data_IF_774859014050
#
_entry.id   IF_774859014050
#
_cell.length_a   1.000
_cell.length_b   1.000
_cell.length_c   1.000
_cell.angle_alpha   90.00
_cell.angle_beta   90.00
_cell.angle_gamma   90.00
#
_symmetry.space_group_name_H-M   'P 1'
#
loop_
_entity.id
_entity.type
_entity.pdbx_description
1 polymer ?
#
# COMPACT_ATOMS: atom_id res chain seq x y z
N UNK A 1 27.10 4.63 9.42
CA UNK A 1 26.12 3.63 9.52
C UNK A 1 25.13 4.15 9.26
N UNK A 2 24.21 3.87 7.95
CA UNK A 2 22.96 4.11 7.91
C UNK A 2 22.07 3.33 8.93
N UNK A 3 21.06 4.33 9.89
CA UNK A 3 20.19 3.63 10.47
C UNK A 3 19.16 2.62 9.43
N UNK A 4 18.44 1.23 9.59
CA UNK A 4 17.57 0.16 8.80
C UNK A 4 16.66 1.20 9.34
N UNK A 5 15.89 1.97 8.50
CA UNK A 5 14.50 3.04 8.37
C UNK A 5 13.61 1.71 7.88
N UNK A 6 12.28 1.48 8.44
CA UNK A 6 10.83 0.40 8.15
C UNK A 6 10.81 1.60 7.21
N UNK A 7 10.15 1.05 5.99
CA UNK A 7 9.13 1.55 4.84
C UNK A 7 8.60 2.75 5.31
N UNK A 8 8.24 3.19 6.81
CA UNK A 8 7.38 4.23 7.40
C UNK A 8 8.04 5.13 7.61
N UNK A 9 9.78 5.06 7.80
CA UNK A 9 9.85 6.42 7.83
C UNK A 9 10.34 5.60 9.68
N UNK A 10 9.80 4.93 10.61
CA UNK A 10 9.85 4.40 11.75
C UNK A 10 10.93 3.63 11.94
N UNK A 11 11.57 3.91 13.23
CA UNK A 11 12.82 3.28 13.59
C UNK A 11 12.55 2.11 14.23
N UNK A 12 11.14 1.15 14.79
CA UNK A 12 11.22 0.71 15.11
C UNK A 12 10.01 -0.25 15.04
N UNK A 13 9.36 -1.59 15.51
CA UNK A 13 7.86 -1.62 15.62
C UNK A 13 7.69 -1.76 17.41
N UNK A 14 6.37 -1.34 17.51
CA UNK A 14 5.77 -1.33 18.59
C UNK A 14 4.67 -2.36 18.68
N UNK A 15 4.69 -3.35 20.08
CA UNK A 15 4.06 -4.13 20.05
C UNK A 15 3.74 -4.27 21.33
N UNK A 16 1.75 -4.34 21.30
CA UNK A 16 1.22 -4.30 23.10
C UNK A 16 0.78 -5.50 22.94
N UNK A 17 1.15 -6.07 24.39
CA UNK A 17 0.72 -7.13 24.92
C UNK A 17 -0.50 -7.28 25.51
N UNK A 18 -1.75 -7.04 25.41
CA UNK A 18 -3.06 -7.37 26.27
C UNK A 18 -3.97 -8.42 25.92
N UNK A 19 -4.67 -8.70 27.13
CA UNK A 19 -5.21 -9.87 27.34
C UNK A 19 -5.87 -9.70 28.86
N UNK A 20 -6.81 -10.67 29.14
CA UNK A 20 -6.91 -11.00 30.48
C UNK A 20 -6.33 -11.00 31.28
N UNK A 21 -6.50 -10.75 33.11
CA UNK A 21 -5.73 -11.15 34.12
C UNK A 21 -5.32 -12.88 34.27
N UNK A 22 -3.89 -12.96 34.60
CA UNK A 22 -3.19 -14.21 34.44
C UNK A 22 -3.49 -15.21 32.94
N UNK A 23 -3.44 -14.58 31.71
CA UNK A 23 -3.43 -14.72 30.54
C UNK A 23 -2.10 -15.55 30.38
N UNK A 24 -1.10 -14.44 30.98
CA UNK A 24 0.24 -15.14 30.54
C UNK A 24 1.19 -14.00 29.89
N UNK A 25 0.46 -13.27 29.86
CA UNK A 25 1.23 -11.90 28.79
C UNK A 25 2.89 -11.62 29.72
N UNK A 26 3.08 -11.16 30.73
CA UNK A 26 4.37 -10.90 31.33
C UNK A 26 5.58 -12.22 31.11
N UNK A 27 5.03 -13.74 31.17
CA UNK A 27 5.64 -14.49 31.11
C UNK A 27 6.18 -14.64 29.33
N UNK A 28 5.37 -14.37 28.60
CA UNK A 28 5.98 -14.52 27.63
C UNK A 28 6.57 -13.42 26.98
N UNK A 29 6.37 -12.13 27.67
CA UNK A 29 7.35 -11.24 27.32
C UNK A 29 8.93 -11.69 27.95
N UNK A 30 9.01 -12.04 28.65
CA UNK A 30 10.30 -12.53 29.77
C UNK A 30 11.11 -13.59 29.24
N UNK A 31 10.30 -14.74 28.59
CA UNK A 31 10.73 -15.77 28.29
C UNK A 31 11.52 -15.55 26.54
N UNK A 32 10.62 -14.07 25.72
CA UNK A 32 11.04 -13.92 24.66
C UNK A 32 12.30 -13.47 24.68
N UNK A 33 12.69 -12.49 25.90
CA UNK A 33 13.27 -11.61 25.83
C UNK A 33 14.55 -11.88 26.52
N UNK A 34 14.84 -13.03 27.36
CA UNK A 34 15.58 -13.61 27.90
C UNK A 34 15.84 -15.39 27.70
N UNK A 35 15.31 -15.81 27.11
CA UNK A 35 15.21 -17.07 26.63
C UNK A 35 15.31 -18.10 27.57
N UNK A 36 14.70 -17.24 28.79
CA UNK A 36 14.46 -18.44 29.71
C UNK A 36 13.34 -18.16 30.46
N UNK A 37 12.67 -19.25 30.98
CA UNK A 37 11.50 -19.20 31.92
C UNK A 37 12.39 -18.71 33.35
N UNK A 38 11.44 -17.78 33.27
CA UNK A 38 11.42 -17.24 35.01
C UNK A 38 10.08 -17.70 36.06
N UNK A 39 10.11 -18.04 37.31
CA UNK A 39 9.14 -18.62 37.84
C UNK A 39 8.81 -17.42 38.76
N UNK A 40 9.01 -16.58 39.33
CA UNK A 40 8.97 -15.18 39.23
C UNK A 40 8.79 -14.28 38.70
N UNK A 41 7.84 -13.45 37.65
CA UNK A 41 7.54 -12.75 36.74
C UNK A 41 7.03 -11.67 37.52
N UNK A 42 7.03 -9.67 37.75
CA UNK A 42 6.18 -8.95 38.11
C UNK A 42 5.25 -8.74 37.32
N UNK A 43 4.16 -8.32 37.98
CA UNK A 43 2.62 -8.51 37.37
C UNK A 43 2.70 -7.07 36.31
N UNK A 44 3.67 -6.84 36.20
CA UNK A 44 3.84 -5.59 35.22
C UNK A 44 5.11 -5.41 34.50
N UNK A 45 5.30 -5.29 33.20
CA UNK A 45 6.94 -5.08 32.97
C UNK A 45 7.30 -3.76 32.61
N UNK A 46 8.33 -2.98 32.63
CA UNK A 46 8.68 -1.80 31.61
C UNK A 46 9.17 -2.34 30.21
N UNK A 47 8.66 -1.19 29.51
CA UNK A 47 8.95 -1.75 28.21
C UNK A 47 10.22 -2.13 27.51
N UNK A 48 9.66 -3.43 26.92
CA UNK A 48 11.10 -4.24 26.69
C UNK A 48 11.50 -4.15 25.17
N UNK A 49 12.82 -3.99 25.09
CA UNK A 49 13.40 -3.97 23.70
C UNK A 49 14.14 -5.19 23.32
N UNK A 50 13.45 -5.64 22.33
CA UNK A 50 14.66 -6.53 21.50
C UNK A 50 14.97 -5.60 20.38
N UNK A 51 16.68 -6.23 20.02
CA UNK A 51 17.48 -5.54 19.32
C UNK A 51 17.24 -6.03 17.91
N UNK A 52 17.95 -5.33 16.96
CA UNK A 52 17.85 -5.40 15.66
C UNK A 52 17.66 -6.79 14.78
N UNK A 53 18.94 -7.18 15.62
CA UNK A 53 19.59 -8.55 15.09
C UNK A 53 18.70 -10.03 15.48
N UNK A 54 17.53 -9.71 16.35
CA UNK A 54 16.66 -10.63 16.71
C UNK A 54 15.74 -11.06 15.98
N UNK A 55 15.68 -10.34 14.76
CA UNK A 55 14.74 -11.22 13.59
C UNK A 55 15.53 -10.75 12.44
N UNK A 56 14.81 -11.86 11.03
CA UNK A 56 15.97 -11.58 10.17
C UNK A 56 15.89 -10.15 9.10
N UNK A 57 14.53 -9.30 9.40
CA UNK A 57 13.78 -8.33 8.92
C UNK A 57 14.68 -6.87 9.21
N UNK A 58 16.06 -7.00 10.63
CA UNK A 58 16.84 -6.33 11.22
C UNK A 58 15.95 -4.89 11.69
N UNK A 59 14.51 -5.03 12.29
CA UNK A 59 14.11 -3.91 12.84
C UNK A 59 13.71 -4.26 14.27
N UNK A 60 14.14 -3.19 14.92
CA UNK A 60 14.27 -3.03 16.47
C UNK A 60 12.60 -3.34 16.98
N UNK A 61 12.28 -4.48 17.97
CA UNK A 61 10.99 -4.63 18.45
C UNK A 61 10.98 -4.03 19.95
N UNK A 62 10.14 -3.40 20.42
CA UNK A 62 9.52 -2.28 21.85
C UNK A 62 8.27 -3.07 22.04
N UNK A 63 8.26 -4.03 22.77
CA UNK A 63 7.06 -4.66 23.65
C UNK A 63 6.87 -4.05 24.62
N UNK A 64 5.14 -3.67 24.85
CA UNK A 64 4.60 -3.09 26.29
C UNK A 64 3.78 -4.06 26.66
N UNK A 65 4.20 -4.45 27.99
CA UNK A 65 3.40 -5.24 29.08
C UNK A 65 1.87 -3.85 29.30
N UNK A 66 0.72 -4.83 29.64
CA UNK A 66 -0.38 -3.97 29.83
C UNK A 66 -0.95 -4.59 31.30
N UNK A 67 -1.54 -3.58 31.96
CA UNK A 67 -1.90 -4.26 33.38
C UNK A 67 -3.76 -4.26 33.17
N UNK A 68 -4.25 -5.09 33.74
CA UNK A 68 -5.30 -5.89 33.33
C UNK A 68 -6.56 -5.15 35.06
N UNK A 69 -5.42 -4.42 35.47
CA UNK A 69 -6.50 -3.58 36.29
C UNK A 69 -6.98 -2.63 36.09
N UNK A 70 -8.74 -2.42 36.40
CA UNK A 70 -9.63 -1.52 35.81
C UNK A 70 -9.20 -0.19 36.00
N UNK A 71 -8.83 0.27 37.28
CA UNK A 71 -8.25 1.53 37.26
C UNK A 71 -6.80 1.96 36.37
N UNK A 72 -6.19 1.83 35.13
CA UNK A 72 -5.20 1.23 34.30
C UNK A 72 -6.23 1.58 33.19
N UNK A 73 -7.06 1.29 32.78
CA UNK A 73 -7.95 1.70 31.53
C UNK A 73 -7.47 2.43 31.03
N UNK A 74 -7.53 3.50 31.27
CA UNK A 74 -7.04 4.74 30.21
C UNK A 74 -5.82 4.89 30.01
N UNK A 75 -5.06 4.10 30.92
CA UNK A 75 -3.58 3.90 30.21
C UNK A 75 -3.58 3.12 29.27
N UNK A 76 -3.81 1.81 29.36
CA UNK A 76 -4.33 0.45 28.19
C UNK A 76 -4.93 0.79 26.82
N UNK A 77 -5.98 2.11 27.02
CA UNK A 77 -6.67 2.11 25.91
C UNK A 77 -5.40 3.34 24.87
N UNK A 78 -4.29 4.31 25.54
CA UNK A 78 -3.35 4.61 25.12
C UNK A 78 -2.25 4.37 24.52
N UNK A 79 -2.05 3.07 25.29
CA UNK A 79 -1.15 2.18 24.53
C UNK A 79 -1.17 0.99 23.66
N UNK A 80 -2.68 1.26 23.45
CA UNK A 80 -3.59 0.55 22.52
C UNK A 80 -3.75 1.08 21.08
N UNK A 81 -3.74 2.54 21.44
CA UNK A 81 -3.85 3.61 19.93
C UNK A 81 -2.57 4.08 19.71
N UNK A 82 -1.13 3.72 20.59
CA UNK A 82 0.45 3.83 19.71
C UNK A 82 0.37 2.56 19.58
N UNK A 83 -0.20 1.19 19.30
CA UNK A 83 0.39 0.51 18.88
C UNK A 83 0.75 0.37 17.58
N UNK A 84 1.83 -0.52 16.93
CA UNK A 84 2.07 -0.86 15.77
C UNK A 84 1.21 -1.94 15.18
N UNK A 85 1.05 -2.98 16.45
CA UNK A 85 0.72 -4.30 16.86
C UNK A 85 0.10 -4.82 17.68
N UNK A 86 -0.63 -5.34 18.33
CA UNK A 86 -1.42 -5.78 18.92
C UNK A 86 -1.41 -7.68 19.29
N UNK A 87 -0.58 -7.86 20.03
CA UNK A 87 -0.97 -9.54 21.05
C UNK A 87 -1.97 -9.73 21.70
N UNK A 88 -2.48 -10.34 21.40
CA UNK A 88 -4.07 -10.21 22.32
C UNK A 88 -3.59 -11.65 23.18
N UNK A 89 -3.96 -12.12 23.95
CA UNK A 89 -3.94 -13.18 24.81
C UNK A 89 -4.85 -13.90 25.68
N UNK A 90 -5.20 -14.89 25.26
CA UNK A 90 -5.54 -15.80 26.11
C UNK A 90 -5.21 -16.82 27.02
N UNK A 91 -5.01 -17.43 28.16
CA UNK A 91 -5.13 -18.63 28.60
C UNK A 91 -5.71 -19.71 28.11
N UNK A 92 -5.23 -21.27 27.56
CA UNK A 92 -5.12 -22.20 27.51
C UNK A 92 -5.72 -23.31 27.87
N UNK A 93 -5.72 -22.71 29.42
CA UNK A 93 -6.38 -23.61 30.34
C UNK A 93 -7.44 -22.82 30.96
N UNK A 94 -7.98 -22.19 30.55
CA UNK A 94 -8.89 -20.84 30.69
C UNK A 94 -9.98 -20.81 29.99
N UNK A 95 -10.94 -21.63 28.79
CA UNK A 95 -11.77 -21.49 28.07
C UNK A 95 -12.66 -19.81 27.99
N UNK A 96 -12.83 -19.53 29.44
CA UNK A 96 -13.30 -18.04 29.65
C UNK A 96 -13.10 -16.58 29.08
N UNK A 97 -11.12 -16.97 29.03
CA UNK A 97 -10.28 -15.96 28.35
C UNK A 97 -10.36 -16.04 26.87
N UNK A 98 -10.81 -16.63 26.18
CA UNK A 98 -10.80 -17.24 24.30
C UNK A 98 -12.40 -16.81 24.73
N UNK A 99 -13.14 -17.06 25.49
CA UNK A 99 -14.43 -16.52 24.84
C UNK A 99 -14.74 -14.59 25.21
N UNK A 100 -13.82 -14.12 25.95
CA UNK A 100 -13.69 -12.72 26.06
C UNK A 100 -12.79 -11.72 24.62
N UNK A 101 -12.06 -12.85 24.01
CA UNK A 101 -11.39 -12.24 22.53
C UNK A 101 -12.86 -11.59 21.93
N UNK A 102 -13.92 -12.65 21.69
CA UNK A 102 -15.08 -11.99 20.78
C UNK A 102 -15.53 -11.04 21.84
N UNK A 103 -16.00 -11.28 22.63
CA UNK A 103 -17.09 -10.70 23.75
C UNK A 103 -16.84 -9.61 23.80
N UNK A 104 -15.28 -8.77 24.18
CA UNK A 104 -14.80 -8.06 24.93
C UNK A 104 -13.94 -7.30 24.39
N UNK A 105 -12.53 -7.55 24.10
CA UNK A 105 -11.19 -7.51 23.87
C UNK A 105 -11.33 -6.79 22.01
N UNK A 106 -11.63 -7.93 21.07
CA UNK A 106 -11.76 -6.90 20.10
C UNK A 106 -12.77 -5.89 19.38
N UNK A 107 -14.08 -6.53 19.92
CA UNK A 107 -14.94 -4.91 19.92
C UNK A 107 -14.22 -3.91 20.78
N UNK A 108 -13.95 -4.11 21.69
CA UNK A 108 -12.96 -2.91 22.45
C UNK A 108 -12.09 -1.87 21.11
N UNK A 109 -10.99 -3.12 21.39
CA UNK A 109 -9.96 -2.78 19.93
C UNK A 109 -10.83 -1.73 18.93
N UNK A 110 -12.02 -1.99 18.50
CA UNK A 110 -12.59 -1.42 17.33
C UNK A 110 -13.17 0.17 17.71
N UNK A 111 -13.68 -0.17 18.88
CA UNK A 111 -14.21 1.02 19.69
C UNK A 111 -13.06 2.35 19.84
N UNK A 112 -11.91 1.57 20.09
CA UNK A 112 -10.88 2.47 20.70
C UNK A 112 -10.33 2.77 18.79
N UNK A 113 -11.05 2.61 17.61
CA UNK A 113 -10.42 2.89 16.45
C UNK A 113 -9.00 2.79 16.25
N UNK A 114 -8.19 1.18 17.24
CA UNK A 114 -6.91 0.45 16.70
C UNK A 114 -7.48 -0.27 15.59
N UNK A 115 -6.42 0.45 14.79
CA UNK A 115 -6.31 0.05 12.88
C UNK A 115 -5.53 -1.02 12.36
N UNK A 116 -4.59 -1.19 13.77
CA UNK A 116 -3.27 -2.16 13.63
C UNK A 116 -3.38 -3.95 13.46
N UNK A 117 -2.75 -4.59 12.67
CA UNK A 117 -2.49 -6.29 13.09
C UNK A 117 -2.79 -6.29 14.59
N UNK A 118 -4.31 -7.57 14.94
CA UNK A 118 -3.80 -8.37 15.65
C UNK A 118 -3.21 -9.93 15.52
N UNK A 119 -2.44 -10.36 16.90
CA UNK A 119 -1.85 -11.91 16.75
C UNK A 119 -2.36 -12.26 17.96
N UNK A 120 -3.13 -13.48 17.62
CA UNK A 120 -4.06 -13.84 18.92
C UNK A 120 -3.30 -14.55 19.56
N UNK A 121 -2.94 -14.76 20.72
CA UNK A 121 -2.26 -15.56 21.51
C UNK A 121 -2.85 -16.60 22.84
N UNK A 122 -2.66 -17.94 22.30
CA UNK A 122 -3.06 -19.26 23.76
C UNK A 122 -2.02 -19.11 24.39
N UNK A 123 -1.54 -18.73 25.57
CA UNK A 123 -0.42 -19.00 26.20
C UNK A 123 -1.08 -20.18 27.45
N UNK A 124 0.15 -20.70 27.92
CA UNK A 124 -0.06 -21.68 29.10
C UNK A 124 -0.28 -22.98 28.05
N UNK A 125 -0.08 -23.65 26.95
CA UNK A 125 0.24 -24.45 26.28
C UNK A 125 -0.02 -25.65 27.25
N UNK A 126 0.78 -25.51 28.16
CA UNK A 126 1.38 -26.61 29.25
C UNK A 126 0.47 -27.29 30.01
N UNK A 127 -0.50 -26.31 30.20
CA UNK A 127 -1.63 -26.65 31.20
C UNK A 127 -2.73 -27.33 30.70
N UNK A 128 -2.95 -27.05 29.52
CA UNK A 128 -4.34 -27.57 28.74
C UNK A 128 -4.75 -28.94 28.99
N UNK A 129 -5.77 -29.44 29.23
CA UNK A 129 -6.52 -30.61 29.63
C UNK A 129 -6.16 -31.33 28.30
N UNK A 130 -5.80 -32.82 28.46
CA UNK A 130 -5.66 -33.40 26.99
C UNK A 130 -6.67 -33.82 26.67
N UNK A 131 -8.00 -33.93 27.36
CA UNK A 131 -9.50 -34.21 27.28
C UNK A 131 -10.06 -33.50 27.04
N UNK A 132 -9.77 -32.25 26.43
CA UNK A 132 -10.40 -30.99 26.13
C UNK A 132 -9.84 -30.49 24.34
N UNK A 133 -8.93 -31.12 24.19
CA UNK A 133 -8.09 -30.99 22.76
C UNK A 133 -9.31 -30.89 21.79
N UNK A 134 -9.89 -29.69 21.64
CA UNK A 134 -10.51 -28.75 20.19
C UNK A 134 -9.05 -28.60 18.90
N UNK A 135 -9.24 -27.86 18.31
CA UNK A 135 -8.70 -28.01 16.99
C UNK A 135 -8.48 -26.47 17.31
N UNK A 136 -7.62 -25.73 16.93
CA UNK A 136 -7.19 -24.20 17.41
C UNK A 136 -8.08 -23.81 16.04
N UNK A 137 -7.69 -24.59 14.83
CA UNK A 137 -8.51 -23.81 13.55
C UNK A 137 -9.86 -24.10 13.83
N UNK A 138 -10.68 -25.03 14.14
CA UNK A 138 -11.83 -24.81 14.02
C UNK A 138 -12.57 -23.90 15.44
N UNK A 139 -12.02 -23.23 16.70
CA UNK A 139 -12.33 -22.81 17.27
C UNK A 139 -11.95 -21.12 16.72
N UNK A 140 -10.82 -20.89 16.22
CA UNK A 140 -10.74 -19.61 15.69
C UNK A 140 -11.09 -19.30 14.51
N UNK A 141 -11.58 -19.98 13.82
CA UNK A 141 -12.04 -20.12 11.97
C UNK A 141 -13.21 -18.88 12.44
N UNK A 142 -14.06 -18.84 13.23
CA UNK A 142 -15.34 -18.03 13.20
C UNK A 142 -15.05 -16.92 13.61
N UNK A 143 -13.83 -16.65 14.46
CA UNK A 143 -13.68 -15.67 14.84
C UNK A 143 -12.87 -14.52 13.94
N UNK A 144 -11.87 -15.35 13.45
CA UNK A 144 -11.16 -14.61 12.35
C UNK A 144 -12.31 -13.95 11.04
N UNK A 145 -13.38 -15.11 10.93
CA UNK A 145 -14.16 -14.15 10.11
C UNK A 145 -15.13 -13.62 10.20
N UNK A 146 -15.01 -13.22 12.05
CA UNK A 146 -15.76 -12.15 12.29
C UNK A 146 -14.91 -10.73 12.80
N UNK A 147 -13.62 -10.65 12.78
CA UNK A 147 -12.61 -10.22 12.79
C UNK A 147 -11.63 -10.20 12.14
N UNK A 148 -11.86 -9.28 11.15
CA UNK A 148 -10.45 -9.15 10.01
C UNK A 148 -9.29 -8.91 10.26
N UNK A 149 -9.27 -7.66 11.33
CA UNK A 149 -7.84 -7.64 12.17
C UNK A 149 -7.11 -8.67 12.59
N UNK A 150 -7.14 -9.75 13.10
CA UNK A 150 -6.59 -11.19 13.04
C UNK A 150 -5.68 -11.57 12.12
N UNK A 151 -4.39 -11.23 11.42
CA UNK A 151 -3.41 -11.60 11.38
C UNK A 151 -3.80 -13.81 11.08
N UNK A 152 -3.08 -13.53 12.42
CA UNK A 152 -2.94 -15.40 12.74
C UNK A 152 -3.22 -15.42 14.11
N UNK A 153 -3.45 -17.03 14.71
CA UNK A 153 -3.08 -17.31 15.92
C UNK A 153 -2.84 -18.56 16.48
N UNK A 154 -1.77 -18.09 17.27
CA UNK A 154 -0.82 -18.92 17.76
C UNK A 154 -0.75 -19.47 19.71
N UNK A 155 -0.49 -20.53 19.74
CA UNK A 155 -0.50 -21.31 20.81
C UNK A 155 0.62 -21.76 21.56
N UNK A 156 1.33 -20.99 22.83
CA UNK A 156 2.75 -20.87 23.21
C UNK A 156 2.32 -21.53 24.34
N UNK A 157 3.76 -22.12 24.73
CA UNK A 157 4.08 -22.59 25.91
C UNK A 157 5.57 -21.91 26.44
N UNK A 158 5.30 -20.49 27.61
CA UNK A 158 6.64 -20.45 27.67
C UNK A 158 7.38 -20.66 28.86
N UNK A 159 6.86 -21.40 29.68
CA UNK A 159 7.61 -22.86 30.49
C UNK A 159 8.24 -23.73 29.75
N UNK A 160 7.55 -24.84 28.37
CA UNK A 160 7.63 -24.95 27.63
C UNK A 160 9.38 -24.50 26.16
N UNK A 161 8.75 -23.31 26.53
CA UNK A 161 9.49 -22.58 25.29
C UNK A 161 9.19 -23.13 23.92
N UNK A 162 7.75 -23.36 23.73
CA UNK A 162 7.14 -23.46 23.00
C UNK A 162 6.16 -22.55 21.85
N UNK A 163 6.94 -22.24 20.87
CA UNK A 163 6.46 -21.14 19.43
C UNK A 163 6.63 -19.56 20.35
N UNK A 164 7.57 -19.02 21.13
CA UNK A 164 7.60 -17.86 21.72
C UNK A 164 8.41 -16.87 21.04
N UNK A 165 9.51 -17.42 19.87
CA UNK A 165 9.98 -16.25 19.27
C UNK A 165 8.85 -16.19 17.98
N UNK A 166 8.08 -17.36 17.60
CA UNK A 166 7.29 -17.06 16.25
C UNK A 166 5.80 -15.81 16.76
N UNK A 167 5.71 -15.78 18.27
CA UNK A 167 4.50 -14.36 18.33
C UNK A 167 5.22 -13.13 17.80
N UNK A 168 6.29 -12.76 18.16
CA UNK A 168 6.88 -11.16 18.15
C UNK A 168 7.09 -11.57 16.39
N UNK A 169 7.65 -13.06 16.18
CA UNK A 169 8.18 -12.92 14.68
C UNK A 169 6.58 -12.54 13.78
N UNK A 170 5.82 -13.10 14.07
CA UNK A 170 4.30 -13.04 13.20
C UNK A 170 4.31 -11.75 13.50
N UNK A 171 4.29 -10.69 14.61
CA UNK A 171 3.32 -9.58 15.07
C UNK A 171 4.60 -8.64 14.23
N UNK A 172 5.69 -8.73 14.35
CA UNK A 172 6.65 -7.79 13.31
C UNK A 172 6.16 -8.23 12.03
N UNK A 173 6.16 -9.22 11.54
CA UNK A 173 5.89 -9.87 9.97
C UNK A 173 4.37 -8.64 9.40
N UNK A 174 3.36 -9.22 10.45
CA UNK A 174 2.22 -8.27 10.20
C UNK A 174 2.17 -6.86 9.70
N UNK A 175 2.93 -6.45 10.37
CA UNK A 175 3.18 -4.70 10.49
C UNK A 175 4.20 -4.16 9.44
N UNK A 176 5.18 -5.36 8.89
CA UNK A 176 6.24 -5.16 7.62
C UNK A 176 5.34 -5.63 6.68
N UNK A 177 4.68 -6.47 5.99
CA UNK A 177 4.45 -7.10 5.22
C UNK A 177 2.28 -7.25 5.08
N UNK A 178 2.11 -5.78 5.68
CA UNK A 178 0.34 -5.76 5.77
C UNK A 178 -0.44 -6.99 4.67
N UNK A 179 -1.35 -7.42 5.16
CA UNK A 179 -2.40 -8.16 3.93
C UNK A 179 -2.91 -7.58 3.21
N UNK A 180 -3.54 -6.48 4.29
CA UNK A 180 -4.91 -5.39 4.17
C UNK A 180 -4.93 -4.92 2.55
N UNK A 181 -3.70 -4.29 2.33
CA UNK A 181 -3.57 -3.59 0.93
C UNK A 181 -3.39 -4.33 -0.45
N UNK A 182 -3.13 -5.63 0.02
CA UNK A 182 -2.80 -6.60 -1.09
C UNK A 182 -3.96 -7.68 -1.39
N UNK A 183 -5.13 -8.25 -0.82
CA UNK A 183 -5.72 -8.99 -1.07
C UNK A 183 -7.01 -8.56 0.25
N UNK A 184 -8.12 -8.80 -1.01
CA UNK A 184 -8.97 -9.13 -0.60
C UNK A 184 -9.92 -10.37 0.48
N UNK A 185 -9.85 -10.43 1.89
CA UNK A 185 -9.90 -11.98 1.84
C UNK A 185 -11.60 -12.40 1.62
N UNK A 186 -12.25 -11.81 1.36
CA UNK A 186 -13.82 -11.87 1.15
C UNK A 186 -14.22 -12.58 -0.08
N UNK A 187 -13.60 -11.33 -1.30
CA UNK A 187 -13.75 -12.20 -2.38
C UNK A 187 -12.38 -12.96 -3.04
N UNK A 188 -11.37 -13.71 -2.01
CA UNK A 188 -10.19 -14.39 -2.69
C UNK A 188 -9.28 -14.02 -4.12
N UNK A 189 -9.20 -12.14 -4.00
CA UNK A 189 -8.60 -11.51 -5.11
C UNK A 189 -7.50 -10.63 -5.00
N UNK A 190 -6.79 -10.28 -5.73
CA UNK A 190 -6.12 -9.08 -5.26
C UNK A 190 -6.97 -7.80 -5.19
N UNK A 191 -6.69 -6.71 -4.82
CA UNK A 191 -7.23 -5.82 -4.64
C UNK A 191 -7.08 -4.54 -5.89
N UNK A 192 -7.80 -4.21 -6.35
CA UNK A 192 -7.57 -3.19 -7.65
C UNK A 192 -6.18 -2.38 -7.81
N UNK A 193 -6.01 -1.55 -6.54
CA UNK A 193 -4.65 -1.59 -6.51
C UNK A 193 -3.37 -1.93 -6.71
N UNK A 194 -3.44 -2.91 -5.93
CA UNK A 194 -2.10 -3.51 -5.95
C UNK A 194 -2.09 -4.49 -7.70
N UNK A 195 -3.06 -5.23 -7.98
CA UNK A 195 -3.19 -5.69 -9.52
C UNK A 195 -2.72 -4.34 -10.24
N UNK A 196 -2.97 -2.77 -10.38
CA UNK A 196 -2.53 -1.82 -10.98
C UNK A 196 -0.64 -1.30 -10.63
N UNK A 197 -0.62 -1.70 -9.28
CA UNK A 197 1.16 -1.94 -8.94
C UNK A 197 1.55 -3.08 -10.10
N UNK A 198 1.13 -4.12 -9.53
CA UNK A 198 1.81 -5.20 -10.04
C UNK A 198 1.83 -5.47 -12.04
N UNK A 199 0.98 -5.05 -12.22
CA UNK A 199 0.59 -4.48 -13.97
C UNK A 199 1.57 -3.47 -14.19
N UNK A 200 2.00 -2.70 -13.58
CA UNK A 200 3.17 -1.92 -14.03
C UNK A 200 4.90 -2.01 -13.48
N UNK A 201 4.61 -3.09 -12.99
CA UNK A 201 6.17 -4.04 -12.83
C UNK A 201 6.14 -5.02 -13.96
N UNK A 202 5.19 -5.58 -14.11
CA UNK A 202 4.83 -6.73 -15.52
C UNK A 202 5.61 -5.41 -16.56
N UNK A 203 4.85 -4.72 -17.02
CA UNK A 203 5.11 -4.08 -17.85
C UNK A 203 6.59 -3.33 -18.03
N UNK A 204 7.37 -2.74 -16.59
CA UNK A 204 8.71 -2.81 -16.23
C UNK A 204 9.98 -3.92 -16.83
N UNK A 205 9.82 -4.72 -16.49
CA UNK A 205 9.90 -6.43 -17.17
C UNK A 205 10.16 -7.23 -18.16
N UNK A 206 8.75 -6.31 -19.07
CA UNK A 206 8.95 -7.13 -20.44
C UNK A 206 9.60 -6.41 -21.09
N UNK A 207 10.83 -6.22 -21.12
CA UNK A 207 11.27 -5.19 -22.15
C UNK A 207 11.11 -5.32 -23.54
N UNK A 208 10.95 -6.28 -23.88
CA UNK A 208 11.11 -6.26 -25.46
C UNK A 208 9.54 -6.19 -25.95
N UNK A 209 8.53 -6.01 -24.88
CA UNK A 209 7.03 -5.49 -25.07
C UNK A 209 6.01 -6.64 -25.78
N UNK A 210 6.36 -7.37 -25.28
CA UNK A 210 5.42 -8.73 -26.43
C UNK A 210 4.16 -9.50 -25.72
N UNK A 211 4.24 -9.23 -24.45
CA UNK A 211 3.33 -9.24 -23.51
C UNK A 211 3.57 -10.40 -22.84
N UNK A 212 4.45 -11.19 -22.87
CA UNK A 212 5.02 -12.12 -22.06
C UNK A 212 6.65 -12.10 -21.22
N UNK A 213 6.44 -12.40 -19.67
CA UNK A 213 7.97 -12.84 -19.45
C UNK A 213 8.95 -13.92 -20.03
N UNK A 214 9.66 -13.61 -20.92
CA UNK A 214 10.69 -14.68 -21.16
C UNK A 214 11.15 -15.41 -20.17
N UNK A 215 11.77 -16.35 -20.36
CA UNK A 215 12.95 -17.09 -19.50
C UNK A 215 13.80 -16.84 -19.37
N UNK A 216 14.30 -15.24 -20.26
CA UNK A 216 15.58 -14.36 -19.59
C UNK A 216 14.83 -13.18 -18.65
N UNK A 217 13.77 -12.59 -19.22
CA UNK A 217 13.04 -11.30 -18.02
C UNK A 217 12.76 -12.11 -16.74
N UNK A 218 12.27 -13.20 -16.77
CA UNK A 218 11.65 -13.46 -15.54
C UNK A 218 13.01 -13.50 -14.38
N UNK A 219 14.22 -14.64 -15.39
CA UNK A 219 15.16 -14.03 -14.10
C UNK A 219 15.91 -13.02 -14.19
N UNK A 220 15.97 -12.42 -14.86
CA UNK A 220 16.24 -10.94 -14.61
C UNK A 220 15.62 -10.18 -13.48
N UNK A 221 14.11 -10.35 -13.91
CA UNK A 221 13.25 -9.72 -12.95
C UNK A 221 13.66 -10.44 -11.14
N UNK A 222 13.62 -11.96 -11.13
CA UNK A 222 14.29 -12.69 -10.12
C UNK A 222 15.44 -12.17 -9.27
N UNK A 223 16.75 -12.05 -10.22
CA UNK A 223 17.83 -11.57 -9.54
C UNK A 223 17.47 -10.11 -9.16
N UNK A 224 16.57 -9.39 -9.61
CA UNK A 224 16.35 -7.75 -9.31
C UNK A 224 15.65 -7.69 -8.13
N UNK A 225 14.93 -8.59 -7.77
CA UNK A 225 13.96 -8.25 -6.71
C UNK A 225 14.73 -9.48 -5.41
N UNK A 226 15.04 -10.42 -5.28
CA UNK A 226 15.68 -11.41 -4.67
C UNK A 226 17.09 -11.66 -4.74
N UNK A 227 17.72 -10.94 -4.90
CA UNK A 227 19.51 -10.85 -5.56
C UNK A 227 19.95 -13.01 -5.52
N UNK A 228 19.11 -13.07 -6.24
CA UNK A 228 19.38 -14.93 -6.65
C UNK A 228 18.77 -15.25 -8.04
N UNK A 229 19.76 -15.99 -8.45
CA UNK A 229 18.95 -16.22 -10.06
C UNK A 229 17.96 -17.53 -10.05
N UNK A 230 17.12 -17.91 -10.92
CA UNK A 230 15.91 -18.84 -11.26
C UNK A 230 17.05 -20.20 -12.17
N UNK A 231 16.97 -21.48 -11.52
CA UNK A 231 17.79 -22.19 -12.34
C UNK A 231 16.10 -22.59 -13.48
N UNK A 232 16.75 -23.16 -14.62
CA UNK A 232 15.83 -23.39 -15.55
C UNK A 232 15.19 -24.19 -15.45
N UNK A 233 15.42 -25.10 -14.89
CA UNK A 233 14.08 -26.12 -13.63
C UNK A 233 13.02 -25.27 -12.92
N UNK A 234 13.64 -24.46 -12.28
CA UNK A 234 12.57 -23.69 -11.37
C UNK A 234 11.41 -22.89 -12.29
N UNK A 235 12.15 -22.33 -13.27
CA UNK A 235 11.46 -21.48 -14.44
C UNK A 235 10.45 -22.49 -14.87
N UNK A 236 10.78 -23.33 -15.04
CA UNK A 236 9.84 -24.78 -16.18
C UNK A 236 8.29 -25.04 -15.12
N UNK A 237 9.05 -25.19 -13.55
CA UNK A 237 8.40 -25.38 -12.60
C UNK A 237 7.51 -24.25 -11.87
N UNK A 238 7.88 -22.98 -12.10
CA UNK A 238 6.64 -21.72 -11.56
C UNK A 238 5.86 -21.73 -13.06
N UNK A 239 6.16 -21.89 -14.43
CA UNK A 239 5.44 -22.11 -14.95
C UNK A 239 4.41 -23.21 -15.50
N UNK A 240 4.99 -24.16 -15.00
CA UNK A 240 3.95 -25.82 -14.80
C UNK A 240 2.67 -25.04 -13.60
N UNK A 241 3.42 -24.54 -12.31
CA UNK A 241 2.30 -24.63 -11.14
C UNK A 241 1.20 -23.24 -11.66
N UNK A 242 2.10 -22.28 -12.29
CA UNK A 242 0.54 -21.22 -13.28
C UNK A 242 -0.13 -22.20 -13.86
N UNK A 243 0.41 -22.57 -15.34
CA UNK A 243 -0.25 -23.34 -16.39
C UNK A 243 -1.30 -24.97 -15.69
N UNK A 244 -0.95 -25.12 -14.80
CA UNK A 244 -2.25 -26.18 -14.12
C UNK A 244 -3.50 -25.46 -13.26
N UNK A 245 -3.36 -24.43 -13.36
CA UNK A 245 -4.43 -23.70 -12.24
C UNK A 245 -4.71 -23.14 -13.16
N UNK A 246 -4.57 -21.98 -14.49
CA UNK A 246 -4.79 -20.82 -15.26
C UNK A 246 -3.71 -21.18 -16.99
N UNK A 247 -4.48 -21.40 -17.20
CA UNK A 247 -3.97 -21.79 -18.64
C UNK A 247 -3.55 -20.93 -19.72
N UNK A 248 -4.12 -20.01 -19.60
CA UNK A 248 -3.47 -18.40 -20.48
C UNK A 248 -2.75 -17.71 -19.65
N UNK A 249 -2.32 -18.18 -18.62
CA UNK A 249 -1.83 -17.59 -18.08
C UNK A 249 0.01 -17.47 -18.06
N UNK A 250 0.46 -18.92 -19.30
CA UNK A 250 1.30 -18.98 -19.62
C UNK A 250 1.22 -19.09 -21.34
N UNK A 251 1.56 -18.24 -22.11
CA UNK A 251 2.02 -18.71 -23.75
C UNK A 251 3.12 -19.16 -24.38
N UNK A 252 3.64 -19.21 -25.74
CA UNK A 252 4.56 -19.69 -26.31
C UNK A 252 5.97 -18.58 -25.38
N UNK A 253 5.77 -17.68 -25.87
CA UNK A 253 6.19 -16.12 -25.32
C UNK A 253 7.18 -16.32 -23.87
N UNK A 254 6.01 -17.03 -23.22
CA UNK A 254 6.64 -17.12 -21.43
C UNK A 254 5.34 -16.79 -20.40
N UNK A 255 5.64 -15.98 -19.18
CA UNK A 255 4.57 -16.24 -18.55
C UNK A 255 3.71 -14.44 -19.06
N UNK A 256 2.53 -14.69 -18.99
CA UNK A 256 1.32 -13.25 -19.53
C UNK A 256 1.18 -12.91 -17.98
N UNK A 257 1.02 -11.72 -18.26
CA UNK A 257 0.86 -10.51 -17.16
C UNK A 257 -0.72 -11.32 -16.03
N UNK A 258 -1.73 -12.25 -16.84
CA UNK A 258 -3.02 -12.84 -15.97
C UNK A 258 -2.18 -13.93 -15.27
N UNK A 259 -0.89 -14.76 -15.32
CA UNK A 259 -0.18 -15.39 -14.90
C UNK A 259 0.47 -14.94 -13.62
N UNK A 260 1.30 -13.58 -14.26
CA UNK A 260 1.97 -13.22 -13.10
C UNK A 260 1.25 -12.47 -12.15
N UNK A 261 0.06 -11.84 -11.99
CA UNK A 261 -1.02 -11.45 -10.95
C UNK A 261 -1.21 -13.05 -10.52
N UNK A 262 -1.91 -13.90 -11.00
CA UNK A 262 -2.12 -14.99 -10.62
C UNK A 262 -1.08 -15.79 -9.77
N UNK A 263 0.08 -15.80 -10.08
CA UNK A 263 1.08 -16.06 -8.71
C UNK A 263 0.96 -15.42 -7.92
N UNK A 264 1.52 -14.51 -8.15
CA UNK A 264 1.24 -13.09 -6.93
C UNK A 264 0.24 -13.39 -6.27
N UNK A 265 -0.95 -13.96 -6.38
CA UNK A 265 -2.35 -14.18 -5.53
C UNK A 265 -2.05 -15.63 -4.73
N UNK A 266 -1.23 -16.22 -5.50
CA UNK A 266 -0.81 -17.55 -4.95
C UNK A 266 0.30 -17.67 -3.57
N UNK A 267 1.13 -16.63 -4.12
CA UNK A 267 1.71 -16.49 -2.95
C UNK A 267 1.35 -16.05 -1.76
N UNK A 268 0.43 -14.96 -1.94
CA UNK A 268 -0.34 -14.34 -0.51
C UNK A 268 -1.54 -15.46 -0.17
N UNK A 269 -2.23 -16.02 -0.77
CA UNK A 269 -3.08 -17.57 -0.22
C UNK A 269 -2.22 -18.35 0.26
N UNK A 270 -0.56 -18.47 0.48
CA UNK A 270 0.22 -19.56 0.68
C UNK A 270 0.76 -18.88 2.18
N UNK A 271 0.43 -17.71 2.72
CA UNK A 271 0.85 -16.71 3.27
C UNK A 271 1.82 -15.97 3.27
N UNK A 272 3.19 -16.04 1.81
CA UNK A 272 3.83 -15.94 1.80
C UNK A 272 4.13 -14.26 1.32
N UNK A 273 3.35 -13.39 2.05
CA UNK A 273 3.17 -12.00 2.04
C UNK A 273 4.49 -11.57 1.29
N UNK A 274 5.85 -11.28 2.09
CA UNK A 274 6.83 -10.87 2.06
C UNK A 274 7.52 -11.22 0.50
N UNK A 275 7.01 -11.64 -0.54
CA UNK A 275 7.60 -12.62 -1.57
C UNK A 275 6.85 -11.35 -2.07
N UNK A 276 5.59 -10.71 -2.47
CA UNK A 276 5.11 -10.05 -3.29
C UNK A 276 5.57 -8.12 -2.68
N UNK A 277 5.63 -8.42 -0.94
CA UNK A 277 5.67 -7.01 -0.64
C UNK A 277 7.65 -6.76 -0.83
N UNK A 278 8.23 -7.47 -1.25
CA UNK A 278 9.73 -7.37 -1.85
C UNK A 278 9.99 -6.86 -2.86
N UNK A 279 8.75 -7.58 -3.92
CA UNK A 279 8.58 -7.23 -5.39
C UNK A 279 8.25 -5.61 -5.31
N UNK A 280 7.35 -5.41 -4.63
CA UNK A 280 6.56 -3.91 -4.48
C UNK A 280 7.95 -3.26 -4.24
N UNK A 281 8.35 -3.21 -3.11
CA UNK A 281 9.73 -2.21 -2.46
C UNK A 281 10.43 -2.16 -3.18
N UNK A 282 10.93 -3.24 -4.00
CA UNK A 282 12.15 -3.17 -4.85
C UNK A 282 11.78 -2.14 -6.31
N UNK A 283 10.56 -2.13 -6.73
CA UNK A 283 10.02 -1.24 -7.72
C UNK A 283 9.63 -0.03 -6.96
N UNK A 284 9.71 0.61 -5.84
CA UNK A 284 9.25 1.81 -4.97
C UNK A 284 8.22 2.14 -4.03
N UNK A 285 7.11 1.00 -4.08
CA UNK A 285 6.27 1.22 -3.68
C UNK A 285 6.76 1.31 -1.96
N UNK A 286 5.01 1.63 -1.18
CA UNK A 286 5.01 2.19 -0.08
C UNK A 286 4.31 0.98 0.60
N UNK A 287 3.75 1.03 1.65
CA UNK A 287 2.45 0.34 2.65
C UNK A 287 1.04 0.33 1.99
N UNK A 288 0.98 1.65 1.44
CA UNK A 288 -0.10 2.65 0.92
C UNK A 288 -0.33 1.72 -0.91
N UNK A 289 1.00 0.86 -1.33
CA UNK A 289 0.89 0.58 -3.15
C UNK A 289 0.84 2.17 -3.60
N UNK A 290 1.77 3.27 -3.14
CA UNK A 290 1.67 4.36 -3.69
C UNK A 290 3.51 4.05 -3.64
N UNK A 291 4.10 5.22 -4.99
CA UNK A 291 5.73 5.03 -4.85
C UNK A 291 5.81 6.05 -3.99
N UNK A 292 7.08 5.54 -3.27
CA UNK A 292 7.68 6.68 -2.39
C UNK A 292 7.90 7.90 -2.55
N UNK A 293 8.04 8.51 -1.51
CA UNK A 293 8.01 9.89 -1.90
C UNK A 293 9.96 10.86 -2.30
N UNK A 294 10.73 9.27 -2.15
CA UNK A 294 11.91 9.38 -2.27
C UNK A 294 12.37 9.30 -3.82
N UNK A 295 10.73 8.51 -4.90
CA UNK A 295 11.15 9.23 -6.23
C UNK A 295 10.58 10.09 -6.59
N UNK A 296 10.16 11.21 -6.21
CA UNK A 296 9.17 12.37 -6.27
C UNK A 296 10.15 13.10 -6.22
N UNK A 297 10.67 14.31 -6.83
CA UNK A 297 11.76 15.10 -7.31
C UNK A 297 11.49 16.04 -6.56
N UNK A 298 10.79 16.20 -5.63
CA UNK A 298 10.15 17.36 -4.60
C UNK A 298 10.98 18.79 -4.15
N UNK A 299 12.37 18.61 -4.33
CA UNK A 299 13.29 19.74 -4.73
C UNK A 299 12.90 20.85 -6.00
N UNK A 300 12.61 20.27 -7.36
CA UNK A 300 12.33 20.59 -8.33
C UNK A 300 11.37 21.70 -8.09
N UNK A 301 10.28 21.19 -7.39
CA UNK A 301 8.51 22.15 -7.50
C UNK A 301 8.92 23.23 -6.73
N UNK A 302 10.38 23.62 -5.88
CA UNK A 302 10.51 24.36 -5.03
C UNK A 302 10.65 25.75 -5.99
N UNK A 303 9.72 27.20 -5.53
CA UNK A 303 9.23 28.20 -6.18
C UNK A 303 9.46 29.07 -5.31
N UNK A 304 9.28 31.08 -6.31
CA UNK A 304 9.05 31.78 -5.57
C UNK A 304 7.01 31.94 -5.30
N UNK A 305 6.54 33.28 -4.67
CA UNK A 305 5.27 32.91 -4.59
C UNK A 305 4.84 33.62 -6.48
N UNK A 306 5.76 34.30 -6.79
CA UNK A 306 5.67 34.60 -8.30
C UNK A 306 5.91 34.03 -9.49
N UNK A 307 6.28 32.44 -9.19
CA UNK A 307 6.75 31.54 -10.54
C UNK A 307 5.40 30.29 -10.33
N UNK A 308 5.18 29.85 -11.20
CA UNK A 308 4.60 28.79 -11.90
C UNK A 308 4.91 27.53 -11.80
N UNK A 309 5.36 26.37 -12.22
CA UNK A 309 5.23 25.04 -12.60
C UNK A 309 4.78 24.59 -13.95
N UNK A 310 5.39 24.37 -15.21
CA UNK A 310 4.81 23.89 -16.33
C UNK A 310 5.01 22.63 -16.11
N UNK A 311 4.64 22.06 -17.31
CA UNK A 311 5.43 20.85 -18.51
C UNK A 311 6.28 21.26 -19.63
N UNK A 312 7.66 20.33 -19.58
CA UNK A 312 8.44 20.63 -20.31
C UNK A 312 8.13 20.03 -21.71
N UNK A 313 8.18 20.57 -23.01
CA UNK A 313 7.71 20.14 -24.34
C UNK A 313 8.35 18.46 -24.49
N UNK A 314 9.28 18.23 -23.99
CA UNK A 314 9.55 16.29 -23.88
C UNK A 314 8.50 15.73 -23.06
N UNK A 315 7.89 16.55 -21.91
CA UNK A 315 6.82 15.92 -21.46
C UNK A 315 5.50 15.68 -21.87
N UNK A 316 5.66 16.79 -22.72
CA UNK A 316 4.33 17.03 -23.46
C UNK A 316 4.25 16.29 -24.93
N UNK A 317 5.27 16.17 -25.82
CA UNK A 317 5.58 15.13 -26.88
C UNK A 317 5.20 13.96 -26.05
N UNK A 318 5.67 13.21 -25.43
CA UNK A 318 5.53 12.15 -24.14
C UNK A 318 4.15 11.69 -24.36
N UNK A 319 3.38 12.41 -23.89
CA UNK A 319 2.07 12.41 -23.49
C UNK A 319 1.20 12.52 -24.72
N UNK A 320 1.57 13.56 -25.70
CA UNK A 320 0.72 13.07 -26.97
C UNK A 320 0.95 11.42 -27.30
N UNK A 321 2.16 11.21 -27.43
CA UNK A 321 2.61 9.57 -27.71
C UNK A 321 1.74 8.71 -27.10
N UNK A 322 1.55 8.75 -25.73
CA UNK A 322 0.38 8.26 -25.04
C UNK A 322 -1.39 8.03 -25.52
N UNK A 323 -1.71 9.75 -25.71
CA UNK A 323 -2.57 9.68 -26.13
C UNK A 323 -2.95 8.97 -27.61
N UNK A 324 -2.04 8.94 -28.08
CA UNK A 324 -2.17 8.48 -29.93
C UNK A 324 -2.34 6.85 -29.49
N UNK A 325 -2.06 6.10 -28.03
CA UNK A 325 -1.64 4.63 -28.30
C UNK A 325 -3.08 4.67 -27.53
N UNK A 326 -3.64 4.88 -26.80
CA UNK A 326 -4.53 4.97 -26.09
C UNK A 326 -6.12 5.47 -27.07
N UNK A 327 -6.07 5.88 -28.00
CA UNK A 327 -6.83 6.44 -28.85
C UNK A 327 -7.23 5.52 -30.53
N UNK A 328 -7.19 4.31 -30.17
CA UNK A 328 -6.81 3.45 -31.10
C UNK A 328 -7.61 3.53 -32.36
N UNK A 329 -8.84 3.68 -32.26
CA UNK A 329 -9.82 4.41 -33.44
C UNK A 329 -9.47 6.01 -34.29
N UNK A 330 -8.72 6.38 -33.92
CA UNK A 330 -8.12 7.89 -34.15
C UNK A 330 -9.20 8.76 -34.05
N UNK A 331 -9.91 8.75 -33.07
CA UNK A 331 -11.19 9.84 -33.34
C UNK A 331 -11.22 10.77 -32.55
N UNK A 332 -10.00 10.98 -32.26
CA UNK A 332 -9.69 12.21 -31.14
C UNK A 332 -10.43 12.44 -29.98
N UNK A 333 -10.92 11.32 -29.26
CA UNK A 333 -12.11 11.47 -28.51
C UNK A 333 -11.70 10.11 -27.33
N UNK A 334 -10.39 10.02 -26.55
CA UNK A 334 -10.38 9.34 -25.65
C UNK A 334 -11.51 9.29 -24.65
N UNK A 335 -12.30 8.04 -24.66
CA UNK A 335 -13.71 7.88 -23.96
C UNK A 335 -13.07 7.58 -22.32
N UNK A 336 -13.80 7.57 -21.44
CA UNK A 336 -13.87 7.54 -19.90
C UNK A 336 -13.18 5.86 -19.89
N UNK A 337 -13.05 5.17 -20.33
CA UNK A 337 -12.68 3.92 -20.02
C UNK A 337 -11.32 3.99 -20.74
N UNK A 338 -11.12 4.72 -21.77
CA UNK A 338 -9.46 4.89 -22.48
C UNK A 338 -8.73 5.58 -21.53
N UNK A 339 -9.17 6.76 -20.84
CA UNK A 339 -8.10 7.63 -20.18
C UNK A 339 -8.19 6.49 -18.33
N UNK A 340 -9.25 5.61 -18.37
CA UNK A 340 -9.03 4.53 -17.07
C UNK A 340 -8.09 3.74 -17.65
N UNK A 341 -7.77 3.49 -18.45
CA UNK A 341 -6.67 2.70 -19.06
C UNK A 341 -5.35 3.01 -19.32
N UNK A 342 -5.57 5.06 -19.63
CA UNK A 342 -4.14 5.34 -19.47
C UNK A 342 -4.04 5.42 -18.20
N UNK A 343 -4.61 5.76 -17.34
CA UNK A 343 -3.72 5.48 -15.89
C UNK A 343 -4.11 4.03 -15.24
N UNK A 344 -3.81 2.83 -15.92
CA UNK A 344 -4.53 1.68 -15.26
C UNK A 344 -2.82 0.80 -14.46
N UNK A 345 -2.03 2.22 -14.78
CA UNK A 345 -0.67 1.34 -13.49
C UNK A 345 -0.41 2.32 -12.63
N UNK A 346 -1.28 3.16 -12.73
CA UNK A 346 -1.41 4.76 -11.58
C UNK A 346 -2.11 3.80 -10.06
N UNK A 347 -2.06 3.90 -8.80
CA UNK A 347 -3.57 3.62 -7.75
C UNK A 347 -4.44 3.95 -8.36
N UNK A 348 -5.04 4.37 -8.54
CA UNK A 348 -6.44 5.19 -9.44
C UNK A 348 -6.26 6.47 -10.45
N UNK A 349 -7.22 7.05 -11.17
CA UNK A 349 -6.99 7.93 -12.55
C UNK A 349 -6.83 9.00 -11.30
N UNK A 350 -6.18 10.19 -11.60
CA UNK A 350 -6.24 11.34 -11.07
C UNK A 350 -7.31 12.44 -11.30
N UNK A 351 -7.87 12.01 -12.51
CA UNK A 351 -9.00 12.64 -12.89
C UNK A 351 -10.26 12.65 -12.40
N UNK A 352 -10.62 11.83 -11.23
CA UNK A 352 -11.72 11.45 -11.41
C UNK A 352 -12.82 12.48 -10.33
N UNK A 353 -11.76 12.75 -9.87
CA UNK A 353 -12.31 14.11 -8.20
C UNK A 353 -12.10 15.08 -8.70
N UNK A 354 -12.72 16.12 -8.00
CA UNK A 354 -12.72 17.67 -7.75
C UNK A 354 -11.13 18.14 -7.83
N UNK A 355 -10.11 18.71 -8.57
CA UNK A 355 -10.88 20.22 -9.44
C UNK A 355 -10.75 19.64 -10.47
N UNK A 356 -10.24 18.45 -11.04
CA UNK A 356 -10.17 17.70 -12.62
C UNK A 356 -11.25 17.26 -12.91
N UNK A 357 -12.13 16.81 -12.63
CA UNK A 357 -13.69 16.63 -12.73
C UNK A 357 -14.18 17.45 -13.43
N UNK A 358 -14.65 17.29 -14.52
CA UNK A 358 -15.86 18.05 -15.52
C UNK A 358 -14.34 19.31 -15.40
N UNK A 359 -13.49 19.72 -15.53
CA UNK A 359 -12.28 20.74 -15.58
C UNK A 359 -12.23 20.66 -17.10
N UNK A 360 -12.05 19.92 -17.94
CA UNK A 360 -11.62 20.05 -19.80
C UNK A 360 -12.85 20.19 -20.22
N UNK A 361 -13.11 20.53 -21.67
CA UNK A 361 -13.78 20.33 -22.89
C UNK A 361 -14.11 18.65 -23.00
N UNK A 362 -15.27 18.18 -23.22
CA UNK A 362 -15.88 17.10 -23.53
C UNK A 362 -15.92 17.38 -25.26
N UNK A 363 -15.46 16.33 -25.86
CA UNK A 363 -16.02 16.14 -27.43
C UNK A 363 -17.44 16.01 -27.63
N UNK A 364 -18.18 15.74 -28.61
CA UNK A 364 -19.27 15.28 -28.76
C UNK A 364 -19.57 14.33 -28.29
N UNK A 365 -19.27 13.35 -28.26
CA UNK A 365 -19.27 11.95 -28.02
C UNK A 365 -18.91 11.79 -26.34
N UNK A 366 -18.98 12.94 -25.78
CA UNK A 366 -17.77 12.87 -24.03
C UNK A 366 -16.57 12.51 -23.46
N UNK A 367 -15.85 12.11 -24.45
CA UNK A 367 -14.56 12.09 -23.81
C UNK A 367 -13.92 13.15 -24.14
N UNK A 368 -12.37 13.20 -23.82
CA UNK A 368 -11.10 13.99 -23.99
C UNK A 368 -10.79 14.45 -25.20
N UNK A 369 -10.72 15.40 -25.95
CA UNK A 369 -9.94 15.46 -27.08
C UNK A 369 -8.51 15.99 -26.97
N UNK A 370 -7.11 15.72 -27.75
CA UNK A 370 -5.95 15.56 -27.08
C UNK A 370 -5.72 16.98 -26.55
N UNK A 371 -5.99 18.10 -27.19
CA UNK A 371 -6.19 19.80 -26.31
C UNK A 371 -6.74 19.33 -24.83
N UNK A 372 -8.06 18.43 -24.79
CA UNK A 372 -8.45 18.44 -23.07
C UNK A 372 -7.59 17.67 -22.14
N UNK A 373 -6.91 16.82 -23.13
CA UNK A 373 -5.98 15.70 -22.48
C UNK A 373 -5.02 16.84 -21.95
N UNK A 374 -4.47 17.18 -22.85
CA UNK A 374 -3.13 17.88 -22.24
C UNK A 374 -3.50 19.19 -21.34
N UNK A 375 -4.60 19.69 -21.47
CA UNK A 375 -4.99 20.55 -20.35
C UNK A 375 -5.28 20.17 -19.30
N UNK A 376 -5.90 19.24 -19.01
CA UNK A 376 -5.88 18.17 -17.64
C UNK A 376 -4.16 18.19 -16.45
N UNK A 377 -3.39 17.61 -18.00
CA UNK A 377 -2.23 17.44 -17.31
C UNK A 377 -1.40 19.02 -16.82
N UNK A 378 -1.58 19.83 -17.95
CA UNK A 378 -1.18 21.30 -17.39
C UNK A 378 -1.69 21.63 -16.51
N UNK A 379 -3.28 21.61 -15.82
CA UNK A 379 -3.93 22.11 -14.86
C UNK A 379 -3.41 21.51 -13.74
N UNK A 380 -3.41 19.52 -13.79
CA UNK A 380 -2.51 19.02 -12.56
C UNK A 380 -1.11 19.47 -12.78
N UNK A 381 -0.20 20.07 -13.45
CA UNK A 381 0.70 20.17 -12.73
C UNK A 381 1.27 21.44 -12.18
N UNK A 382 -0.25 22.67 -12.39
CA UNK A 382 -0.26 23.94 -12.27
C UNK A 382 -0.62 23.73 -10.17
N UNK A 383 -1.62 23.13 -9.76
CA UNK A 383 -2.06 23.16 -9.37
C UNK A 383 -1.25 22.13 -8.34
N UNK A 384 -1.04 20.98 -8.97
CA UNK A 384 -0.12 19.99 -7.55
C UNK A 384 0.70 19.05 -8.43
N UNK A 385 2.37 19.92 -8.98
CA UNK A 385 3.44 19.68 -9.52
C UNK A 385 3.62 18.06 -9.09
N UNK A 386 3.48 17.85 -7.65
CA UNK A 386 4.14 16.36 -7.15
C UNK A 386 3.18 15.42 -7.72
N UNK A 387 1.89 15.58 -7.74
CA UNK A 387 1.13 14.35 -7.88
C UNK A 387 1.11 14.68 -9.52
N UNK A 388 1.49 15.38 -10.27
CA UNK A 388 1.45 15.34 -11.97
C UNK A 388 2.97 14.28 -12.43
N UNK A 389 3.79 14.37 -11.52
CA UNK A 389 5.07 13.79 -11.97
C UNK A 389 5.05 12.57 -11.83
N UNK A 390 4.45 12.35 -10.16
CA UNK A 390 4.31 10.56 -10.31
C UNK A 390 3.20 10.14 -11.17
N UNK A 391 2.07 10.73 -11.27
CA UNK A 391 1.30 10.20 -12.59
C UNK A 391 2.06 10.02 -13.82
N UNK A 392 3.11 10.65 -13.99
CA UNK A 392 3.98 10.46 -15.37
C UNK A 392 4.68 8.88 -15.04
N UNK A 393 5.76 9.20 -13.67
CA UNK A 393 6.16 7.38 -13.26
C UNK A 393 5.50 6.77 -13.85
N UNK A 394 4.02 6.94 -13.42
CA UNK A 394 3.43 5.55 -13.21
C UNK A 394 2.64 5.16 -14.80
N UNK A 395 2.13 6.32 -15.53
CA UNK A 395 2.25 5.87 -17.25
C UNK A 395 3.71 5.45 -17.72
N UNK A 396 4.58 5.47 -17.12
CA UNK A 396 5.76 4.83 -18.01
C UNK A 396 6.86 6.11 -18.74
N UNK A 397 6.53 7.39 -18.08
CA UNK A 397 7.80 8.83 -18.82
C UNK A 397 9.12 7.86 -18.68
N UNK A 398 9.77 7.92 -19.64
CA UNK A 398 11.13 7.53 -20.02
C UNK A 398 12.69 8.05 -19.15
N UNK A 399 11.88 9.43 -19.43
CA UNK A 399 13.22 10.50 -18.59
C UNK A 399 13.39 10.79 -17.57
N UNK A 400 14.17 11.61 -16.73
CA UNK A 400 14.40 11.77 -15.49
C UNK A 400 13.23 12.40 -14.94
N UNK A 401 12.40 12.12 -13.71
CA UNK A 401 10.80 12.75 -13.64
C UNK A 401 11.34 14.14 -13.16
N UNK A 402 12.24 14.71 -12.81
CA UNK A 402 13.20 16.26 -12.62
C UNK A 402 12.95 16.83 -13.86
N UNK A 403 13.10 16.83 -15.03
CA UNK A 403 13.15 17.21 -16.55
C UNK A 403 11.89 17.43 -16.75
N UNK A 404 10.77 16.70 -16.63
CA UNK A 404 9.27 16.62 -17.18
C UNK A 404 8.83 17.56 -17.19
N UNK A 405 9.26 19.27 -15.42
CA UNK A 405 8.68 20.30 -15.80
C UNK A 405 9.34 20.82 -15.29
N UNK A 406 9.40 22.14 -15.86
CA UNK A 406 9.75 23.64 -15.40
C UNK A 406 9.22 24.67 -14.67
N UNK A 407 10.20 25.06 -13.75
CA UNK A 407 9.76 26.50 -13.00
C UNK A 407 9.99 27.89 -13.78
N UNK A 408 8.34 28.37 -14.00
CA UNK A 408 8.69 29.21 -14.97
C UNK A 408 9.56 30.61 -13.99
N UNK A 409 9.76 31.60 -15.17
CA UNK A 409 11.03 32.83 -14.44
C UNK A 409 9.73 33.36 -13.79
N UNK A 410 10.26 34.42 -13.03
CA UNK A 410 9.61 35.50 -12.16
C UNK A 410 8.76 36.23 -12.74
N UNK A 411 7.45 36.44 -12.16
CA UNK A 411 6.36 37.27 -12.83
C UNK A 411 6.48 38.89 -12.89
N UNK A 412 7.81 38.98 -11.73
CA UNK A 412 7.76 40.72 -11.88
C UNK A 412 9.32 40.84 -13.04
N UNK A 413 9.88 40.31 -13.82
CA UNK A 413 10.20 39.86 -14.56
C UNK A 413 9.83 40.04 -16.05
N UNK A 414 8.85 39.18 -16.48
CA UNK A 414 8.15 39.22 -17.42
C UNK A 414 7.13 40.47 -17.30
N UNK A 415 7.06 41.10 -16.43
CA UNK A 415 6.19 42.32 -16.35
C UNK A 415 7.04 43.73 -16.63
N UNK A 416 8.40 43.54 -15.91
CA UNK A 416 9.77 44.43 -16.65
C UNK A 416 9.75 44.61 -17.64
N UNK A 417 9.91 43.26 -18.39
CA UNK A 417 10.02 43.25 -19.93
C UNK A 417 9.04 42.89 -20.76
N UNK A 418 7.78 43.15 -20.21
CA UNK A 418 6.27 43.28 -21.13
C UNK A 418 6.52 42.35 -22.01
N UNK A 419 6.97 40.59 -21.62
CA UNK A 419 6.77 39.64 -22.49
C UNK A 419 7.08 38.69 -21.03
N UNK A 420 5.96 37.56 -21.75
CA UNK A 420 6.01 36.13 -21.22
C UNK A 420 6.41 35.11 -21.43
N UNK A 421 6.85 34.09 -20.69
CA UNK A 421 7.53 33.00 -21.27
C UNK A 421 6.79 32.31 -20.96
N UNK A 422 5.41 32.32 -19.97
CA UNK A 422 4.38 31.19 -19.46
C UNK A 422 3.02 31.01 -20.57
N UNK A 423 3.23 29.66 -20.46
CA UNK A 423 2.25 28.38 -21.39
C UNK A 423 0.90 28.74 -20.51
N UNK A 424 0.93 28.74 -19.44
CA UNK A 424 -0.38 28.62 -18.06
C UNK A 424 -0.41 29.93 -17.36
N UNK A 425 -1.62 30.41 -17.84
CA UNK A 425 -2.51 31.25 -16.67
C UNK A 425 -3.55 31.21 -16.15
N UNK A 426 -3.75 31.56 -14.72
CA UNK A 426 -4.55 31.46 -13.65
C UNK A 426 -5.20 32.26 -13.70
N UNK A 427 -6.57 32.62 -13.90
CA UNK A 427 -7.72 33.62 -13.70
C UNK A 427 -8.39 32.98 -12.79
N UNK A 428 -8.24 34.40 -11.50
CA UNK A 428 -9.48 33.72 -10.39
C UNK A 428 -10.71 34.73 -10.55
N UNK A 429 -12.15 33.98 -10.78
CA UNK A 429 -13.41 34.31 -11.41
C UNK A 429 -13.94 34.72 -9.96
N UNK A 430 -14.02 36.10 -8.89
CA UNK A 430 -14.33 37.02 -8.14
C UNK A 430 -15.82 37.37 -8.34
N UNK A 431 -16.75 37.28 -7.69
CA UNK A 431 -17.96 38.29 -7.35
C UNK A 431 -19.19 37.30 -6.50
N UNK A 432 -20.26 37.94 -6.00
CA UNK A 432 -21.09 37.65 -5.59
C UNK A 432 -21.48 35.86 -5.84
N UNK A 433 -22.58 35.24 -5.12
CA UNK A 433 -23.55 34.46 -5.10
C UNK A 433 -24.26 35.03 -6.41
N UNK A 434 -24.66 33.97 -7.43
CA UNK A 434 -25.23 34.24 -8.50
C UNK A 434 -25.12 35.17 -9.63
N UNK A 435 -23.89 35.68 -9.74
CA UNK A 435 -23.52 36.74 -10.56
C UNK A 435 -22.69 36.29 -11.93
N UNK A 436 -23.11 34.49 -12.09
CA UNK A 436 -22.93 33.75 -13.10
C UNK A 436 -21.69 33.58 -13.26
N UNK A 437 -20.74 33.54 -12.06
CA UNK A 437 -19.01 32.79 -12.45
C UNK A 437 -19.19 31.36 -13.00
N UNK A 438 -20.57 30.56 -12.06
CA UNK A 438 -20.14 28.92 -13.07
C UNK A 438 -20.23 28.88 -14.09
N UNK A 439 -21.26 30.33 -14.97
CA UNK A 439 -22.22 29.73 -16.31
C UNK A 439 -20.84 30.43 -17.24
N UNK A 440 -20.01 31.49 -16.33
CA UNK A 440 -19.39 31.86 -17.63
C UNK A 440 -18.06 30.95 -17.78
N UNK A 441 -17.82 30.00 -16.69
CA UNK A 441 -16.81 29.27 -17.11
C UNK A 441 -17.08 27.90 -17.92
N UNK A 442 -18.71 27.31 -17.35
CA UNK A 442 -19.40 26.68 -18.33
C UNK A 442 -19.16 26.94 -20.04
N UNK A 443 -19.78 28.02 -20.04
CA UNK A 443 -19.45 28.93 -21.46
C UNK A 443 -18.33 28.94 -22.03
N UNK A 444 -16.75 29.01 -20.85
CA UNK A 444 -15.57 28.57 -21.54
C UNK A 444 -15.22 27.11 -22.52
N UNK A 445 -15.54 26.19 -21.38
CA UNK A 445 -15.55 24.98 -21.81
C UNK A 445 -16.52 24.38 -23.21
N UNK A 446 -17.44 25.25 -23.30
CA UNK A 446 -18.38 25.27 -24.55
C UNK A 446 -19.67 24.57 -24.38
N UNK A 447 -19.54 24.66 -23.19
CA UNK A 447 -20.85 23.90 -21.86
C UNK A 447 -22.27 24.50 -22.54
N UNK A 448 -23.10 24.56 -23.22
CA UNK A 448 -24.28 25.41 -22.99
C UNK A 448 -24.91 25.48 -22.20
N UNK A 449 -25.23 26.17 -21.33
CA UNK A 449 -26.46 26.16 -20.01
C UNK A 449 -27.74 25.84 -20.89
N UNK A 450 -28.28 24.48 -20.59
CA UNK A 450 -29.59 24.71 -20.55
C UNK A 450 -30.19 25.68 -19.66
N UNK A 451 -30.77 26.29 -20.19
CA UNK A 451 -31.44 27.68 -19.05
C UNK A 451 -32.35 26.83 -18.72
N UNK A 452 -32.76 26.32 -17.94
CA UNK A 452 -34.01 26.02 -16.73
C UNK A 452 -34.72 27.64 -16.58
N UNK A 453 -35.91 27.63 -16.88
CA UNK A 453 -36.89 29.11 -16.90
C UNK A 453 -37.30 29.36 -15.44
#
# INVERSE_FOLDING_TARGET
MAKSLNPEGKTGVRIVVAGDRGTGKSSLIVTAAADTFAANVPRLLPPTRLPEDFYPDRVPITIIDTSSNPEDRGKLAAELKRADAVVLTYACDQPETLNRLSTFWLPELRQLEVKVPVIVVGCRLDLRDELQQVSLEQVMSPIMQQFREIETCIECSAYKHIQIPEVFYYAQKAVLHPTGPLFDQESQTLKPRCVRALKRIFILCDHDRDGALSDAELNDFQVKCFNAPLQPSEIVGVKRVVQDKLVEGVNERGLTLTGFLFLHALFIEKGRLETTWTVLRKFGYNNDIKLSDDLIPHSSFKRAPDQSVELTNEAIEFLKGVYELFDSDLDNNLRPIEVEDVFSTAPESPWNDAPYKDAAEKTALGGLSLDAFLSEWALMTLLDPARSVENLIYIGYPGDPSSAIRVTRRRRLDRKKQQSERNVFQCFLLGPTNAGKSALMNSFLGRHSSICP
#
